data_IF_373122949892
#
_entry.id   IF_373122949892
#
_cell.length_a   1.000
_cell.length_b   1.000
_cell.length_c   1.000
_cell.angle_alpha   90.00
_cell.angle_beta   90.00
_cell.angle_gamma   90.00
#
_symmetry.space_group_name_H-M   'P 1'
#
loop_
_entity.id
_entity.type
_entity.pdbx_description
1 polymer ?
#
# COMPACT_ATOMS: atom_id res chain seq x y z
N UNK A 1 -7.48 -23.81 -4.53
CA UNK A 1 -7.64 -22.58 -5.14
C UNK A 1 -6.23 -22.22 -5.79
N UNK A 2 -6.41 -21.86 -6.53
CA UNK A 2 -5.15 -21.35 -7.48
C UNK A 2 -4.30 -20.41 -6.38
N UNK A 3 -2.84 -20.38 -7.09
CA UNK A 3 -1.96 -19.86 -5.97
C UNK A 3 -2.33 -18.43 -5.91
N UNK A 4 -1.74 -17.87 -7.55
CA UNK A 4 -2.56 -16.27 -7.32
C UNK A 4 -4.04 -15.90 -7.50
N UNK A 5 -4.76 -16.34 -7.33
CA UNK A 5 -6.11 -16.53 -7.26
C UNK A 5 -5.99 -16.22 -5.43
N UNK A 6 -5.15 -16.95 -4.70
CA UNK A 6 -5.30 -16.67 -3.39
C UNK A 6 -4.23 -15.36 -2.57
N UNK A 7 -3.20 -14.89 -3.69
CA UNK A 7 -2.50 -13.54 -3.65
C UNK A 7 -3.52 -12.76 -3.70
N UNK A 8 -4.25 -12.49 -4.67
CA UNK A 8 -5.20 -11.57 -5.58
C UNK A 8 -6.10 -11.30 -4.35
N UNK A 9 -6.87 -12.17 -3.57
CA UNK A 9 -8.27 -12.73 -2.57
C UNK A 9 -7.49 -11.33 -1.39
N UNK A 10 -5.93 -12.16 -1.10
CA UNK A 10 -5.03 -11.33 0.30
C UNK A 10 -5.15 -9.56 -0.04
N UNK A 11 -4.77 -9.29 -1.30
CA UNK A 11 -4.05 -8.14 -1.02
C UNK A 11 -5.48 -7.29 -1.61
N UNK A 12 -6.48 -8.01 -2.16
CA UNK A 12 -8.07 -7.23 -1.87
C UNK A 12 -8.24 -6.83 -0.55
N UNK A 13 -7.79 -7.46 0.69
CA UNK A 13 -8.11 -7.41 2.22
C UNK A 13 -7.38 -6.12 3.03
N UNK A 14 -6.59 -5.69 2.13
CA UNK A 14 -5.30 -4.82 2.40
C UNK A 14 -6.34 -3.30 2.46
N UNK A 15 -6.41 -2.92 3.91
CA UNK A 15 -7.26 -1.77 3.83
C UNK A 15 -6.45 -0.82 5.09
N UNK A 16 -6.37 0.13 5.17
CA UNK A 16 -6.03 1.00 6.28
C UNK A 16 -6.44 2.15 6.23
N UNK A 17 -6.88 2.70 7.62
CA UNK A 17 -7.22 3.80 7.77
C UNK A 17 -7.21 4.81 9.26
N UNK A 18 -6.21 6.38 9.04
CA UNK A 18 -5.97 6.69 10.27
C UNK A 18 -6.59 7.81 9.79
N UNK A 19 -7.65 8.27 10.88
CA UNK A 19 -7.99 9.33 11.29
C UNK A 19 -6.60 10.40 12.49
N UNK A 20 -6.45 11.21 11.72
CA UNK A 20 -5.18 12.28 12.27
C UNK A 20 -5.64 13.69 11.97
N UNK A 21 -5.62 14.66 12.90
CA UNK A 21 -5.34 15.84 13.48
C UNK A 21 -4.22 16.36 11.88
N UNK A 22 -5.19 18.00 10.84
CA UNK A 22 -3.91 18.30 9.82
C UNK A 22 -2.72 17.76 10.05
N UNK A 23 -2.22 18.84 11.01
CA UNK A 23 -0.92 19.32 11.46
C UNK A 23 -0.20 17.85 11.90
N UNK A 24 -0.56 16.65 12.17
CA UNK A 24 0.27 15.26 12.27
C UNK A 24 0.20 14.62 10.95
N UNK A 25 -0.77 15.01 10.29
CA UNK A 25 -0.51 14.46 9.06
C UNK A 25 0.61 13.75 8.13
N UNK A 26 1.24 15.08 7.69
CA UNK A 26 2.15 15.49 7.12
C UNK A 26 3.50 14.46 7.70
N UNK A 27 3.69 14.54 8.92
CA UNK A 27 4.53 13.67 9.60
C UNK A 27 4.68 12.39 9.27
N UNK A 28 3.31 11.60 10.04
CA UNK A 28 2.47 10.72 9.49
C UNK A 28 2.82 10.09 7.96
N UNK A 29 2.79 10.62 6.91
CA UNK A 29 2.91 10.75 5.68
C UNK A 29 4.16 9.98 5.38
N UNK A 30 4.73 11.20 6.05
CA UNK A 30 6.39 10.65 5.45
C UNK A 30 6.95 9.70 6.23
N UNK A 31 6.32 9.19 7.15
CA UNK A 31 7.05 8.12 8.01
C UNK A 31 6.01 6.62 7.07
N UNK A 32 4.87 6.88 6.49
CA UNK A 32 4.52 5.64 5.89
C UNK A 32 4.81 5.55 3.98
N UNK A 33 5.24 6.73 3.43
CA UNK A 33 6.57 6.79 2.73
C UNK A 33 7.61 5.81 2.79
N UNK A 34 8.04 6.39 4.08
CA UNK A 34 9.14 5.42 4.42
C UNK A 34 9.32 4.14 4.50
N UNK A 35 8.32 4.02 4.99
CA UNK A 35 7.66 2.27 5.38
C UNK A 35 7.61 1.60 3.84
N UNK A 36 6.74 2.58 3.11
CA UNK A 36 6.86 1.95 1.57
C UNK A 36 8.62 1.44 1.12
N UNK A 37 9.12 2.67 1.25
CA UNK A 37 10.31 2.60 0.52
C UNK A 37 11.61 1.83 1.64
N UNK A 38 11.03 1.19 2.28
CA UNK A 38 12.14 0.20 3.56
C UNK A 38 11.73 -1.19 2.71
N UNK A 39 11.02 -1.33 1.98
CA UNK A 39 10.19 -2.54 1.35
C UNK A 39 10.61 -2.50 -0.15
N UNK A 40 11.38 -1.61 -0.82
CA UNK A 40 11.67 -1.41 -2.04
C UNK A 40 10.11 -1.00 -2.88
N UNK A 41 9.40 -0.30 -2.03
CA UNK A 41 8.46 0.17 -2.96
C UNK A 41 8.82 1.99 -3.28
N UNK A 42 7.99 2.07 -4.65
CA UNK A 42 8.99 3.59 -4.69
C UNK A 42 8.01 4.59 -4.32
N UNK A 43 7.81 5.95 -3.53
CA UNK A 43 6.64 6.63 -4.09
C UNK A 43 6.43 7.54 -5.00
N UNK A 44 5.47 7.73 -5.97
CA UNK A 44 5.19 8.73 -6.83
C UNK A 44 3.98 9.76 -6.61
N UNK A 45 4.04 10.85 -6.69
CA UNK A 45 2.85 11.72 -6.39
C UNK A 45 2.18 11.50 -7.15
N UNK A 46 0.49 11.90 -6.62
CA UNK A 46 -0.75 11.44 -7.66
C UNK A 46 -1.91 12.12 -6.91
N UNK A 47 -2.66 12.77 -7.54
CA UNK A 47 -3.77 13.79 -7.01
C UNK A 47 -3.96 13.79 -5.94
N UNK A 48 -4.43 12.53 -5.48
CA UNK A 48 -5.38 12.56 -4.10
C UNK A 48 -3.59 12.55 -3.13
N UNK A 49 -2.68 12.17 -3.04
CA UNK A 49 -1.71 11.51 -2.61
C UNK A 49 -0.78 10.88 -2.88
N UNK A 50 -0.31 9.54 -2.85
CA UNK A 50 0.87 8.80 -3.44
C UNK A 50 0.37 7.48 -3.73
N UNK A 51 1.14 6.95 -4.86
CA UNK A 51 1.44 5.49 -5.27
C UNK A 51 2.79 5.21 -4.77
N UNK A 52 2.76 3.89 -3.84
CA UNK A 52 4.10 3.21 -3.65
C UNK A 52 3.96 2.13 -5.00
N UNK A 53 4.59 2.32 -5.80
CA UNK A 53 5.25 1.22 -6.97
C UNK A 53 6.59 0.63 -6.54
N UNK A 54 6.45 -0.94 -7.34
CA UNK A 54 7.60 -1.58 -7.39
C UNK A 54 8.67 -1.01 -8.33
N UNK A 55 8.14 -0.33 -8.96
CA UNK A 55 8.74 0.72 -10.42
C UNK A 55 7.83 0.91 -11.52
N UNK A 56 8.47 2.15 -12.30
CA UNK A 56 7.29 2.82 -12.73
C UNK A 56 6.76 1.89 -14.23
N UNK A 57 7.35 0.78 -14.88
CA UNK A 57 7.24 -0.21 -15.46
C UNK A 57 5.99 -0.52 -15.20
N UNK A 58 5.86 -1.25 -13.90
CA UNK A 58 5.15 -2.07 -13.30
C UNK A 58 3.99 -1.20 -12.90
N UNK A 59 3.95 0.07 -13.10
CA UNK A 59 2.70 0.91 -12.75
C UNK A 59 1.98 1.00 -13.94
N UNK A 60 2.61 1.04 -15.20
CA UNK A 60 2.44 1.17 -16.41
C UNK A 60 1.57 0.52 -16.96
N UNK A 61 2.00 -1.15 -16.92
CA UNK A 61 1.29 -2.20 -17.32
C UNK A 61 0.36 -2.44 -16.04
N UNK A 62 -0.01 -1.91 -15.47
CA UNK A 62 -1.05 -1.88 -14.23
C UNK A 62 -1.28 -3.13 -13.32
N UNK A 63 0.33 -3.34 -12.99
CA UNK A 63 0.41 -4.01 -11.57
C UNK A 63 -0.43 -3.52 -10.53
N UNK A 64 -0.68 -4.38 -9.50
CA UNK A 64 -1.13 -4.08 -8.16
C UNK A 64 -0.11 -3.03 -7.58
N UNK A 65 -0.59 -1.94 -6.66
CA UNK A 65 0.26 -1.24 -5.36
C UNK A 65 -0.49 -0.83 -4.70
N UNK A 66 0.19 -0.42 -3.64
CA UNK A 66 -0.21 0.35 -2.34
C UNK A 66 -0.57 2.01 -3.15
N UNK A 67 -2.00 2.27 -3.17
CA UNK A 67 -2.87 3.28 -2.89
C UNK A 67 -2.37 4.50 -1.46
N UNK A 68 -1.81 5.40 -1.71
CA UNK A 68 -1.87 6.39 -0.25
C UNK A 68 -2.50 7.91 -0.34
N UNK A 69 -3.83 7.88 -0.01
CA UNK A 69 -4.85 8.72 -0.01
C UNK A 69 -4.48 9.80 1.33
N UNK A 70 -4.45 10.73 0.80
CA UNK A 70 -5.23 11.88 2.28
C UNK A 70 -6.37 12.54 2.15
N UNK A 71 -7.56 12.39 3.11
CA UNK A 71 -9.18 12.71 2.46
C UNK A 71 -9.85 13.70 3.64
N UNK A 72 -9.27 14.92 3.62
CA UNK A 72 -9.93 15.66 5.05
C UNK A 72 -8.97 15.42 6.05
N UNK A 73 -9.02 14.82 7.25
CA UNK A 73 -8.03 14.29 8.17
C UNK A 73 -8.14 12.80 8.55
N UNK A 74 -8.30 12.07 7.11
CA UNK A 74 -8.42 10.76 7.07
C UNK A 74 -6.85 10.11 6.11
N UNK A 75 -6.00 9.75 6.82
CA UNK A 75 -5.15 8.99 5.43
C UNK A 75 -5.47 7.61 5.69
N UNK A 76 -6.00 7.11 4.27
CA UNK A 76 -6.32 6.03 4.10
C UNK A 76 -5.17 5.38 3.02
N UNK A 77 -4.99 3.96 3.17
CA UNK A 77 -4.07 3.06 2.39
C UNK A 77 -4.64 1.72 1.60
N UNK A 78 -4.34 1.97 0.49
CA UNK A 78 -5.34 0.41 0.02
C UNK A 78 -4.66 -0.42 -1.28
N UNK A 79 -4.92 -1.38 -1.60
CA UNK A 79 -4.05 -2.00 -3.27
C UNK A 79 -5.23 -1.73 -4.22
N UNK A 80 -4.50 -0.57 -5.15
CA UNK A 80 -5.00 -0.54 -6.31
C UNK A 80 -4.89 -1.72 -7.02
N UNK A 81 -6.09 -2.18 -7.75
CA UNK A 81 -5.92 -3.46 -8.40
C UNK A 81 -5.48 -4.89 -8.39
N UNK A 82 -6.06 -5.19 -6.76
CA UNK A 82 -5.69 -6.05 -6.33
C UNK A 82 -5.80 -7.85 -7.79
N UNK A 83 -6.70 -7.54 -7.98
CA UNK A 83 -6.95 -8.77 -9.22
C UNK A 83 -6.39 -8.77 -10.19
N UNK A 84 -5.47 -7.87 -10.96
CA UNK A 84 -4.55 -7.45 -11.90
C UNK A 84 -3.12 -7.92 -11.66
N UNK A 85 -2.82 -8.51 -10.50
CA UNK A 85 -1.82 -9.73 -9.93
C UNK A 85 -1.55 -10.93 -11.17
N UNK A 86 -0.51 -10.40 -12.03
CA UNK A 86 -0.87 -11.88 -13.25
C UNK A 86 0.91 -11.74 -13.23
N UNK A 87 1.35 -13.14 -13.42
CA UNK A 87 2.81 -14.00 -12.93
C UNK A 87 3.42 -13.15 -14.89
N UNK A 88 3.12 -13.36 -16.19
CA UNK A 88 3.29 -12.91 -17.21
C UNK A 88 3.82 -11.29 -16.81
N UNK A 89 3.08 -10.20 -16.70
CA UNK A 89 2.89 -8.96 -16.79
C UNK A 89 4.16 -8.63 -15.40
N UNK A 90 4.11 -9.42 -14.39
CA UNK A 90 5.17 -9.41 -13.27
C UNK A 90 7.27 -9.74 -13.76
N UNK A 91 6.68 -10.91 -14.75
CA UNK A 91 8.38 -11.36 -15.52
C UNK A 91 8.26 -10.17 -16.67
N UNK A 92 7.48 -9.54 -17.26
CA UNK A 92 8.08 -8.11 -17.77
C UNK A 92 8.47 -6.67 -17.46
N UNK A 93 7.66 -7.21 -15.93
CA UNK A 93 8.27 -5.87 -15.09
C UNK A 93 9.88 -6.48 -14.60
N UNK A 94 10.40 -7.40 -14.48
CA UNK A 94 11.63 -7.80 -14.11
C UNK A 94 11.35 -8.50 -12.68
N UNK A 95 10.29 -8.99 -12.11
CA UNK A 95 10.22 -9.84 -10.71
C UNK A 95 9.08 -11.11 -11.07
N UNK A 96 8.26 -11.75 -10.47
CA UNK A 96 7.58 -12.48 -10.36
C UNK A 96 6.22 -12.30 -8.59
N UNK A 97 5.43 -12.91 -9.12
CA UNK A 97 3.74 -12.23 -8.76
C UNK A 97 4.12 -12.44 -7.47
N UNK A 98 5.02 -13.28 -6.44
CA UNK A 98 5.15 -14.16 -5.42
C UNK A 98 6.01 -12.21 -4.63
N UNK A 99 7.34 -12.25 -5.65
CA UNK A 99 8.18 -10.87 -4.99
C UNK A 99 7.39 -9.57 -4.82
N UNK A 100 6.58 -9.14 -5.96
CA UNK A 100 5.36 -8.10 -5.74
C UNK A 100 4.62 -8.41 -4.54
N UNK A 101 3.60 -9.53 -4.63
CA UNK A 101 3.14 -9.65 -3.46
C UNK A 101 3.49 -9.75 -2.22
N UNK A 102 4.78 -10.01 -1.83
CA UNK A 102 5.53 -10.08 -0.53
C UNK A 102 5.59 -8.22 -0.32
N UNK A 103 6.35 -7.94 -1.35
CA UNK A 103 6.68 -6.48 -1.30
C UNK A 103 5.57 -5.05 -0.35
N UNK A 104 3.93 -5.73 -1.66
CA UNK A 104 2.90 -5.10 -0.90
C UNK A 104 2.63 -5.42 0.58
N UNK A 105 2.62 -7.11 0.59
CA UNK A 105 2.31 -6.89 2.30
C UNK A 105 2.93 -6.44 3.25
N UNK A 106 4.23 -6.72 3.32
CA UNK A 106 5.52 -6.26 4.00
C UNK A 106 4.80 -4.90 4.08
N UNK A 107 4.81 -3.82 3.00
CA UNK A 107 4.65 -2.69 3.01
C UNK A 107 3.58 -1.86 3.88
N UNK A 108 2.23 -2.80 3.71
CA UNK A 108 1.18 -2.74 4.22
C UNK A 108 1.07 -2.90 5.69
N UNK A 109 1.85 -3.93 5.98
CA UNK A 109 2.24 -4.16 7.51
C UNK A 109 3.18 -3.10 7.97
N UNK A 110 4.09 -2.48 7.18
CA UNK A 110 5.02 -1.77 8.11
C UNK A 110 4.17 -0.38 8.47
N UNK A 111 3.17 -0.13 7.18
CA UNK A 111 2.37 0.92 7.44
C UNK A 111 1.20 1.21 8.34
N UNK A 112 0.52 -0.28 8.44
CA UNK A 112 0.16 -0.65 9.72
C UNK A 112 1.07 -0.27 11.24
N UNK A 113 1.81 -0.78 11.19
CA UNK A 113 2.66 -0.08 12.64
C UNK A 113 2.85 1.45 12.85
N UNK A 114 3.28 1.92 11.79
CA UNK A 114 3.35 3.57 12.01
C UNK A 114 1.90 3.85 12.41
N UNK A 115 0.91 3.70 11.44
CA UNK A 115 -0.33 3.73 12.02
C UNK A 115 -1.36 3.35 13.42
N UNK A 116 -0.20 2.76 13.96
CA UNK A 116 -0.46 1.98 15.27
C UNK A 116 -0.37 2.97 16.35
N UNK A 117 1.32 3.40 15.79
CA UNK A 117 2.13 4.11 16.45
C UNK A 117 1.63 6.02 16.97
N UNK A 118 0.82 6.24 15.69
CA UNK A 118 0.59 7.53 15.46
C UNK A 118 -1.00 7.26 16.02
N UNK A 119 -1.53 6.25 16.15
CA UNK A 119 -2.93 6.68 16.51
C UNK A 119 -3.71 6.52 18.25
N UNK A 120 -3.91 7.53 18.84
CA UNK A 120 -3.93 8.01 20.14
C UNK A 120 -5.80 7.08 20.68
N UNK A 121 -5.68 7.15 21.58
CA UNK A 121 -6.91 6.65 22.19
C UNK A 121 -8.10 7.17 22.15
N UNK A 122 -9.40 7.00 21.51
CA UNK A 122 -10.48 7.37 20.69
C UNK A 122 -10.24 7.80 19.40
N UNK A 123 -9.61 8.20 18.84
CA UNK A 123 -9.18 8.72 17.22
C UNK A 123 -9.58 7.52 16.30
N UNK A 124 -10.13 7.52 15.18
CA UNK A 124 -10.45 6.32 14.29
C UNK A 124 -9.26 5.90 13.94
N UNK A 125 -9.39 4.10 14.28
CA UNK A 125 -8.03 3.31 13.43
C UNK A 125 -8.80 2.09 12.74
N UNK A 126 -9.04 1.79 11.59
CA UNK A 126 -9.00 0.46 10.70
C UNK A 126 -8.04 0.17 10.37
N UNK A 127 -7.81 -1.34 10.74
CA UNK A 127 -6.38 -2.06 10.11
C UNK A 127 -7.18 -3.49 9.70
N UNK A 128 -7.09 -3.84 8.44
CA UNK A 128 -7.73 -4.83 7.39
C UNK A 128 -6.09 -5.56 6.76
N UNK A 129 -5.70 -6.44 7.38
CA UNK A 129 -4.73 -7.08 6.55
C UNK A 129 -4.90 -8.81 6.25
N UNK A 130 -4.39 -9.18 5.57
CA UNK A 130 -4.80 -10.83 5.05
C UNK A 130 -4.61 -12.00 6.22
#
# INVERSE_FOLDING_TARGET
>A
MDRIENMRQRLAKIHLTLKAPPERIEKILTEVLEAGRSVGLSPERRAEGYALIPSREAAVIGLPHLRVAIISDLLTVWVRAPYSLDEERCVIAGMNAGELYEMILAGAMRIAEVMRKHSTSGEFLQISLP
#
